data_IF_325169463262
#
_entry.id   IF_325169463262
#
_cell.length_a   1.000
_cell.length_b   1.000
_cell.length_c   1.000
_cell.angle_alpha   90.00
_cell.angle_beta   90.00
_cell.angle_gamma   90.00
#
_symmetry.space_group_name_H-M   'P 1'
#
loop_
_entity.id
_entity.type
_entity.pdbx_description
1 polymer ?
#
# COMPACT_ATOMS: atom_id res chain seq x y z
N UNK A 1 0.26 10.28 8.30
CA UNK A 1 -0.18 9.69 7.45
C UNK A 1 -0.04 8.67 8.18
N UNK A 2 1.02 7.45 8.38
CA UNK A 2 0.96 6.49 9.41
C UNK A 2 1.22 6.38 11.05
N UNK A 3 1.72 8.21 11.13
CA UNK A 3 2.34 8.30 12.46
C UNK A 3 3.21 7.69 13.21
N UNK A 4 3.93 6.49 12.37
CA UNK A 4 5.27 5.65 12.91
C UNK A 4 6.17 5.36 11.76
N UNK A 5 7.16 4.81 12.08
CA UNK A 5 8.07 4.47 10.83
C UNK A 5 7.61 3.43 10.09
N UNK A 6 7.66 3.47 8.99
CA UNK A 6 7.04 2.05 8.02
C UNK A 6 8.32 1.09 8.16
N UNK A 7 9.04 0.72 9.02
CA UNK A 7 10.14 -0.20 9.37
C UNK A 7 9.45 -0.86 10.44
N UNK A 8 8.65 -0.64 10.99
CA UNK A 8 7.98 -0.96 11.93
C UNK A 8 6.56 -1.65 11.69
N UNK A 9 5.82 -1.09 10.43
CA UNK A 9 5.25 -2.00 9.83
C UNK A 9 5.29 -3.28 9.10
N UNK A 10 6.35 -3.44 8.26
CA UNK A 10 6.80 -4.17 7.61
C UNK A 10 7.04 -5.58 8.04
N UNK A 11 5.95 -6.17 7.45
CA UNK A 11 5.62 -7.68 7.49
C UNK A 11 4.81 -7.93 8.34
N UNK A 12 4.04 -6.78 8.68
CA UNK A 12 2.79 -7.00 9.84
C UNK A 12 1.50 -6.54 9.31
N UNK A 13 0.55 -7.68 9.56
CA UNK A 13 -0.93 -7.21 9.41
C UNK A 13 -1.28 -6.22 10.68
N UNK A 14 -1.15 -5.21 10.10
CA UNK A 14 -1.36 -4.10 11.64
C UNK A 14 -3.09 -3.69 11.46
N UNK A 15 -3.79 -3.70 11.96
CA UNK A 15 -5.59 -3.02 11.93
C UNK A 15 -5.82 -1.67 11.93
N UNK A 16 -6.13 -1.06 10.98
CA UNK A 16 -6.52 -0.11 10.23
C UNK A 16 -6.56 1.25 11.87
N UNK A 17 -7.51 0.94 12.62
CA UNK A 17 -7.63 1.39 13.55
C UNK A 17 -7.10 1.50 14.77
N UNK A 18 -5.56 0.27 14.52
CA UNK A 18 -4.72 1.49 15.12
C UNK A 18 -3.55 1.96 14.87
N UNK A 19 -3.85 2.59 13.68
CA UNK A 19 -2.57 3.76 13.09
C UNK A 19 -3.67 5.06 12.95
N UNK A 20 -5.33 4.55 12.31
CA UNK A 20 -6.34 5.83 12.30
C UNK A 20 -7.61 5.74 13.54
N UNK A 21 -7.95 7.07 13.35
CA UNK A 21 -8.73 7.07 14.77
C UNK A 21 -10.43 6.11 14.26
N UNK A 22 -10.26 5.29 15.30
CA UNK A 22 -11.36 4.36 15.03
C UNK A 22 -12.57 4.56 14.41
N UNK A 23 -12.90 5.84 14.19
CA UNK A 23 -15.17 6.46 13.65
C UNK A 23 -14.71 6.73 12.08
N UNK A 24 -13.27 6.75 12.26
CA UNK A 24 -13.09 6.94 11.12
C UNK A 24 -12.96 5.90 9.89
N UNK A 25 -12.44 4.90 10.45
CA UNK A 25 -12.23 3.19 10.04
C UNK A 25 -13.38 2.53 9.79
N UNK A 26 -14.23 2.79 10.72
CA UNK A 26 -15.38 2.43 11.22
C UNK A 26 -16.40 2.79 9.48
N UNK A 27 -16.68 4.12 9.71
CA UNK A 27 -17.06 4.46 8.84
C UNK A 27 -16.47 4.57 7.11
N UNK A 28 -15.05 4.22 6.82
CA UNK A 28 -14.72 3.98 5.95
C UNK A 28 -15.34 2.07 5.81
N UNK A 29 -14.98 1.20 6.73
CA UNK A 29 -15.79 0.22 6.77
C UNK A 29 -17.50 -0.11 5.95
N UNK A 30 -17.89 0.54 6.40
CA UNK A 30 -19.15 0.70 6.50
C UNK A 30 -19.81 1.37 4.71
N UNK A 31 -18.81 2.30 4.34
CA UNK A 31 -18.62 2.99 3.20
C UNK A 31 -18.39 1.17 2.10
N UNK A 32 -17.19 0.75 2.13
CA UNK A 32 -16.82 -0.18 1.69
C UNK A 32 -17.58 -1.16 1.71
N UNK A 33 -18.34 -2.02 2.61
CA UNK A 33 -19.49 -3.00 3.01
C UNK A 33 -20.82 -2.61 2.14
N UNK A 34 -21.05 -1.39 1.72
CA UNK A 34 -22.13 -1.14 0.87
C UNK A 34 -21.93 -1.15 -0.58
N UNK A 35 -20.99 -0.78 -0.65
CA UNK A 35 -20.28 -1.19 -2.38
C UNK A 35 -18.94 -1.56 -2.65
N UNK A 36 -18.57 -2.70 -3.04
CA UNK A 36 -17.39 -3.38 -3.18
C UNK A 36 -16.61 -3.01 -4.42
N UNK A 37 -17.82 -2.45 -5.33
CA UNK A 37 -17.18 -2.32 -6.77
C UNK A 37 -16.39 -1.11 -6.38
N UNK A 38 -16.46 0.05 -5.40
CA UNK A 38 -15.75 0.71 -5.02
C UNK A 38 -14.47 1.46 -4.32
N UNK A 39 -14.20 -0.15 -3.30
CA UNK A 39 -13.32 -0.06 -2.43
C UNK A 39 -12.27 0.74 -2.53
N UNK A 40 -11.50 0.23 -3.96
CA UNK A 40 -10.41 1.05 -4.32
C UNK A 40 -10.29 2.29 -4.50
N UNK A 41 -11.58 3.31 -4.89
CA UNK A 41 -11.48 4.80 -5.54
C UNK A 41 -11.58 5.08 -4.01
N UNK A 42 -12.55 4.42 -2.82
CA UNK A 42 -12.84 5.08 -1.65
C UNK A 42 -11.86 4.83 -0.81
N UNK A 43 -10.53 3.71 -0.55
CA UNK A 43 -9.44 3.73 -0.19
C UNK A 43 -8.67 5.20 -0.61
N UNK A 44 -8.60 5.25 -1.96
CA UNK A 44 -7.84 6.68 -2.48
C UNK A 44 -8.12 7.59 -2.02
N UNK A 45 -9.29 8.07 -2.06
CA UNK A 45 -10.56 8.93 -1.13
C UNK A 45 -9.54 9.32 0.14
N UNK A 46 -10.20 8.42 0.62
CA UNK A 46 -9.86 8.81 1.96
C UNK A 46 -7.82 8.57 2.36
N UNK A 47 -7.19 8.24 1.54
CA UNK A 47 -5.72 8.27 1.68
C UNK A 47 -5.39 9.68 1.31
N UNK A 48 -5.99 10.20 0.65
CA UNK A 48 -5.96 11.49 0.09
C UNK A 48 -6.30 12.76 0.77
N UNK A 49 -7.78 12.70 1.25
CA UNK A 49 -8.03 13.61 2.65
C UNK A 49 -7.00 13.79 3.65
N UNK A 50 -6.23 12.68 3.78
CA UNK A 50 -5.43 12.21 4.91
C UNK A 50 -4.05 13.17 4.38
N UNK A 51 -3.64 13.03 3.16
CA UNK A 51 -2.32 13.40 2.73
C UNK A 51 -2.27 14.95 2.72
N UNK A 52 -3.70 15.46 2.47
CA UNK A 52 -4.31 16.84 2.17
C UNK A 52 -3.91 17.97 3.80
N UNK A 53 -4.35 16.88 4.47
CA UNK A 53 -4.27 17.36 6.27
C UNK A 53 -2.76 16.97 7.03
N UNK A 54 -2.27 16.44 6.07
CA UNK A 54 -0.46 15.94 6.66
C UNK A 54 0.36 17.11 6.66
N UNK A 55 1.44 16.90 7.66
CA UNK A 55 2.39 17.83 6.94
C UNK A 55 3.10 17.35 5.80
N UNK A 56 3.37 18.38 5.11
CA UNK A 56 4.36 18.55 3.79
C UNK A 56 5.84 17.45 4.19
N UNK A 57 6.06 16.04 2.81
CA UNK A 57 6.80 15.01 3.10
C UNK A 57 8.34 16.09 3.12
N UNK A 58 9.17 15.22 3.49
CA UNK A 58 10.53 15.71 3.70
C UNK A 58 11.03 15.78 2.29
N UNK A 59 11.55 17.07 1.64
CA UNK A 59 11.96 17.34 0.69
C UNK A 59 13.25 16.11 -0.03
N UNK A 60 14.02 15.65 0.84
CA UNK A 60 14.89 14.71 1.14
C UNK A 60 14.31 13.29 0.74
N UNK A 61 13.44 13.04 1.18
CA UNK A 61 12.89 11.80 0.83
C UNK A 61 12.42 11.84 -0.51
N UNK A 62 11.55 12.93 -0.47
CA UNK A 62 11.06 13.07 -2.19
C UNK A 62 12.15 12.71 -3.34
N UNK A 63 13.44 13.45 -3.00
CA UNK A 63 14.41 13.44 -3.84
C UNK A 63 15.27 11.96 -3.82
N UNK A 64 15.38 11.60 -3.04
CA UNK A 64 15.52 9.81 -2.65
C UNK A 64 14.36 9.37 -3.31
N UNK A 65 12.84 9.37 -3.83
CA UNK A 65 12.16 8.71 -4.56
C UNK A 65 12.54 9.05 -5.60
N UNK A 66 12.67 10.08 -6.28
CA UNK A 66 13.00 10.84 -7.96
C UNK A 66 14.13 9.84 -8.18
N UNK A 67 15.40 10.10 -7.65
CA UNK A 67 16.66 9.72 -7.55
C UNK A 67 16.92 8.15 -8.09
N UNK A 68 16.11 7.51 -7.40
CA UNK A 68 15.40 5.87 -7.13
C UNK A 68 15.28 5.73 -8.47
N UNK A 69 13.73 6.42 -8.82
CA UNK A 69 13.22 5.92 -9.97
C UNK A 69 13.82 6.44 -11.47
N UNK A 70 14.87 7.32 -11.14
CA UNK A 70 15.56 7.63 -12.62
C UNK A 70 16.98 6.73 -12.39
N UNK A 71 16.99 5.68 -11.61
CA UNK A 71 17.80 4.60 -11.65
C UNK A 71 19.37 5.31 -10.93
N UNK A 72 19.08 6.25 -10.76
CA UNK A 72 20.57 7.04 -9.79
C UNK A 72 20.99 6.16 -8.95
N UNK A 73 22.48 6.32 -8.81
CA UNK A 73 23.03 4.66 -7.90
C UNK A 73 22.58 5.83 -6.16
N UNK A 74 23.14 5.36 -5.39
CA UNK A 74 23.14 5.51 -3.98
C UNK A 74 23.78 6.59 -3.64
N UNK A 75 25.01 6.69 -3.88
CA UNK A 75 26.14 7.37 -3.75
C UNK A 75 25.82 9.13 -4.64
N UNK A 76 25.51 9.01 -5.78
CA UNK A 76 24.72 9.96 -6.66
C UNK A 76 23.42 10.65 -5.88
N UNK A 77 22.56 9.96 -5.53
CA UNK A 77 21.59 10.44 -4.42
C UNK A 77 21.68 11.08 -3.47
N UNK A 78 23.07 10.60 -2.78
CA UNK A 78 23.21 11.23 -1.66
C UNK A 78 23.95 12.55 -1.35
N UNK A 79 25.16 12.45 -2.60
CA UNK A 79 25.91 13.76 -3.16
C UNK A 79 24.56 14.89 -3.59
N UNK A 80 23.55 14.45 -4.32
CA UNK A 80 22.86 15.47 -4.58
C UNK A 80 21.76 15.93 -3.31
N UNK A 81 21.88 15.27 -2.34
CA UNK A 81 20.89 15.38 -1.36
C UNK A 81 21.87 16.45 0.08
N UNK A 82 23.02 16.15 0.03
CA UNK A 82 24.20 16.85 0.79
C UNK A 82 24.19 15.82 1.86
N UNK A 83 24.23 14.37 1.61
CA UNK A 83 24.12 13.80 2.77
C UNK A 83 25.08 12.59 2.42
N UNK A 84 26.00 12.16 3.82
CA UNK A 84 26.57 10.41 3.24
C UNK A 84 25.76 9.63 3.41
N UNK A 85 26.20 8.49 2.37
CA UNK A 85 25.45 6.96 1.80
C UNK A 85 24.45 6.44 3.85
N UNK A 86 25.39 6.37 4.61
CA UNK A 86 24.95 5.96 5.97
C UNK A 86 23.12 6.96 6.17
N UNK A 87 23.42 8.23 6.51
CA UNK A 87 22.38 9.13 6.80
C UNK A 87 21.34 8.71 5.93
N UNK A 88 21.62 8.79 3.90
CA UNK A 88 20.77 8.55 3.39
C UNK A 88 20.07 7.00 3.56
N UNK A 89 20.42 6.29 4.16
CA UNK A 89 20.12 4.74 4.08
C UNK A 89 19.25 5.19 5.50
N UNK A 90 19.71 5.37 6.49
CA UNK A 90 18.99 5.41 7.80
C UNK A 90 17.54 5.83 7.67
N UNK A 91 17.96 7.51 6.47
CA UNK A 91 16.57 7.83 6.26
C UNK A 91 15.41 6.85 5.86
N UNK A 92 16.27 6.35 4.76
CA UNK A 92 15.00 5.53 4.03
C UNK A 92 14.36 4.54 4.71
N UNK A 93 15.21 3.81 5.61
CA UNK A 93 14.76 2.89 6.49
C UNK A 93 13.81 3.50 7.57
N UNK A 94 13.57 4.05 8.04
CA UNK A 94 13.11 5.26 8.45
C UNK A 94 11.19 5.54 8.51
N UNK A 95 11.72 6.17 7.33
CA UNK A 95 10.17 6.55 6.13
C UNK A 95 9.96 5.39 5.21
N UNK A 96 10.40 4.59 4.61
CA UNK A 96 10.11 3.78 3.86
C UNK A 96 10.27 2.10 4.10
N UNK A 97 11.10 2.15 5.29
CA UNK A 97 11.62 0.76 5.81
C UNK A 97 11.82 -0.07 5.14
N UNK A 98 12.88 0.09 4.25
CA UNK A 98 13.30 -0.58 3.30
C UNK A 98 14.71 0.33 3.00
N UNK A 99 16.44 -0.03 2.93
CA UNK A 99 16.80 0.72 2.09
C UNK A 99 16.56 1.27 0.86
N UNK A 100 17.52 2.12 0.06
CA UNK A 100 17.17 3.25 -0.86
C UNK A 100 17.34 1.97 -2.55
N UNK A 101 18.52 0.56 -2.31
CA UNK A 101 18.20 -0.14 -3.35
C UNK A 101 17.11 -1.12 -3.31
N UNK A 102 16.55 -1.46 -2.36
CA UNK A 102 15.26 -2.09 -2.19
C UNK A 102 14.15 -1.11 -2.64
N UNK A 103 14.15 -0.25 -2.60
CA UNK A 103 13.00 0.93 -2.62
C UNK A 103 13.13 0.61 -4.33
N UNK A 104 13.85 1.10 -5.08
CA UNK A 104 14.62 0.96 -6.23
C UNK A 104 13.86 -0.06 -7.07
N UNK A 105 13.93 -1.65 -6.33
CA UNK A 105 13.51 -1.99 -7.19
C UNK A 105 12.35 -2.44 -6.73
N UNK A 106 11.43 -2.17 -5.73
CA UNK A 106 10.02 -1.78 -5.51
C UNK A 106 9.62 -0.97 -6.52
N UNK A 107 9.95 0.11 -6.81
CA UNK A 107 9.38 1.11 -7.88
C UNK A 107 9.43 0.92 -8.87
N UNK A 108 10.67 0.15 -9.29
CA UNK A 108 10.83 -0.55 -10.75
C UNK A 108 9.38 -1.75 -11.10
N UNK A 109 9.48 -2.14 -10.24
CA UNK A 109 8.16 -3.63 -10.68
C UNK A 109 6.99 -2.99 -10.42
N UNK A 110 6.83 -1.68 -9.56
CA UNK A 110 5.61 -1.19 -9.28
C UNK A 110 5.38 0.05 -11.36
N UNK A 111 6.35 0.24 -11.40
CA UNK A 111 6.32 0.99 -12.72
C UNK A 111 5.96 -0.21 -13.92
N UNK A 112 7.07 -1.36 -13.86
CA UNK A 112 6.20 -2.66 -14.51
C UNK A 112 5.01 -3.22 -15.11
N UNK A 113 4.47 -3.26 -13.44
CA UNK A 113 3.04 -3.67 -13.05
C UNK A 113 2.39 -2.50 -13.74
N UNK A 114 2.66 -1.54 -13.64
CA UNK A 114 1.29 -0.72 -13.95
C UNK A 114 1.42 -0.48 -15.77
N UNK A 115 2.52 -0.85 -16.25
CA UNK A 115 2.57 -0.70 -17.99
C UNK A 115 1.60 -1.84 -18.35
N UNK A 116 2.31 -3.02 -18.29
CA UNK A 116 1.37 -4.36 -17.84
C UNK A 116 -0.14 -4.19 -17.91
N UNK A 117 -0.60 -3.13 -16.67
CA UNK A 117 -2.09 -3.14 -16.54
C UNK A 117 -2.71 -2.24 -17.81
N UNK A 118 -2.09 -0.96 -17.99
CA UNK A 118 -2.86 -0.55 -19.34
C UNK A 118 -2.40 -1.00 -20.24
N UNK A 119 -1.51 -1.79 -20.86
CA UNK A 119 -0.99 -2.34 -22.12
C UNK A 119 -2.16 -3.65 -22.37
N UNK A 120 -2.93 -4.25 -20.87
CA UNK A 120 -3.83 -5.21 -21.02
C UNK A 120 -5.25 -5.02 -21.40
N UNK A 121 -6.00 -5.33 -22.24
CA UNK A 121 -7.65 -5.43 -22.04
C UNK A 121 -8.16 -5.80 -20.95
N UNK A 122 -8.44 -5.34 -20.04
CA UNK A 122 -8.89 -5.57 -19.06
C UNK A 122 -9.85 -7.28 -19.20
N UNK A 123 -9.31 -8.06 -18.70
CA UNK A 123 -9.92 -9.54 -19.11
C UNK A 123 -10.84 -9.81 -17.14
N UNK A 124 -12.02 -9.21 -17.51
CA UNK A 124 -12.90 -8.89 -16.13
C UNK A 124 -12.58 -10.45 -15.91
N UNK A 125 -12.38 -10.39 -14.26
CA UNK A 125 -12.68 -11.41 -13.58
C UNK A 125 -13.84 -11.72 -13.40
N UNK A 126 -14.59 -12.36 -13.87
CA UNK A 126 -15.99 -13.00 -13.64
C UNK A 126 -15.93 -13.49 -12.10
N UNK A 127 -16.97 -13.03 -10.98
CA UNK A 127 -16.55 -13.54 -9.80
C UNK A 127 -16.71 -15.08 -9.90
N UNK A 128 -15.90 -15.84 -9.23
CA UNK A 128 -16.22 -17.02 -8.75
C UNK A 128 -17.51 -17.23 -8.61
N UNK A 129 -18.71 -17.87 -8.87
CA UNK A 129 -20.02 -18.63 -8.44
C UNK A 129 -19.42 -19.81 -7.46
N UNK A 130 -19.80 -18.94 -6.03
CA UNK A 130 -20.51 -19.77 -5.12
C UNK A 130 -21.35 -20.97 -5.34
N UNK A 131 -20.26 -22.18 -4.87
CA UNK A 131 -20.77 -23.78 -4.86
C UNK A 131 -22.08 -23.68 -4.12
N UNK A 132 -23.38 -24.02 -4.48
CA UNK A 132 -24.63 -23.97 -3.52
C UNK A 132 -23.87 -25.01 -2.70
N UNK A 133 -24.01 -25.11 -1.23
CA UNK A 133 -23.89 -26.02 -0.39
C UNK A 133 -24.81 -26.89 -0.80
N UNK A 134 -25.16 -28.44 -1.03
CA UNK A 134 -26.23 -29.51 -0.64
C UNK A 134 -27.24 -29.47 0.93
N UNK A 135 -28.47 -29.57 0.87
CA UNK A 135 -28.19 -29.74 2.14
C UNK A 135 -28.15 -30.98 2.64
N UNK A 136 -27.87 -31.29 3.80
CA UNK A 136 -27.16 -33.09 4.28
C UNK A 136 -28.59 -33.24 4.68
N UNK A 137 -29.31 -34.22 4.30
CA UNK A 137 -30.75 -35.10 4.61
C UNK A 137 -30.22 -35.89 5.65
N UNK A 138 -30.96 -35.64 6.69
CA UNK A 138 -30.51 -37.01 7.86
C UNK A 138 -30.91 -38.15 7.15
N UNK A 139 -30.60 -39.34 7.37
CA UNK A 139 -30.97 -40.85 7.34
C UNK A 139 -31.80 -40.65 8.71
N UNK A 140 -32.62 -41.78 8.47
CA UNK A 140 -33.18 -42.62 9.39
C UNK A 140 -33.68 -42.51 10.78
N UNK A 141 -34.82 -42.52 11.27
CA UNK A 141 -34.72 -43.32 12.49
C UNK A 141 -36.78 -43.27 12.95
N UNK A 142 -37.29 -44.20 12.77
CA UNK A 142 -37.47 -45.41 13.00
C UNK A 142 -38.55 -46.43 13.00
N UNK A 143 -38.44 -47.45 12.65
CA UNK A 143 -40.25 -48.67 13.23
C UNK A 143 -41.15 -48.44 12.14
#
# INVERSE_FOLDING_TARGET
>A
MLGVPAHELRDLRVPLAALWPGAEVRRLAERIAAGPTAAGRLLEEAAFSRLRTAKPPDPVLAAIVAGVSHGTGVAGIAAAVGLGERQLHRRSLAAFGYGPKTLGRVLRLNRALDLARTGLPSRRSRPRRATPTRPISPAMSGR
#
